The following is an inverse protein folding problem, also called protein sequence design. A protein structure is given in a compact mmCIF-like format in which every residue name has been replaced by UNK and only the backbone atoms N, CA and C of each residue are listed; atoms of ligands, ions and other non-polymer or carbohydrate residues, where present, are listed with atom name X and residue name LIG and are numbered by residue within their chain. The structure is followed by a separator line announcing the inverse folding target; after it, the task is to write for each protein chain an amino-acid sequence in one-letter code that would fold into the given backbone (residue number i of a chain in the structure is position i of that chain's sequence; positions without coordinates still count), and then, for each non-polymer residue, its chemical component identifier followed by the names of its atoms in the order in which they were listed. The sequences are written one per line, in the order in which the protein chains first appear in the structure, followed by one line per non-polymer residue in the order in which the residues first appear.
data_IF_213479077320
#
_entry.id   IF_213479077320
#
_cell.length_a   1.000
_cell.length_b   1.000
_cell.length_c   1.000
_cell.angle_alpha   90.00
_cell.angle_beta   90.00
_cell.angle_gamma   90.00
#
_symmetry.space_group_name_H-M   'P 1'
#
loop_
_entity.id
_entity.type
_entity.pdbx_description
1 polymer ?
#
# COMPACT_ATOMS: atom_id res chain seq x y z
N UNK A 1 -9.87 -2.32 26.14
CA UNK A 1 -10.56 -2.47 25.12
C UNK A 1 -9.52 -3.50 24.05
N UNK A 2 -10.15 -4.00 23.26
CA UNK A 2 -9.81 -4.83 22.77
C UNK A 2 -10.22 -4.81 20.91
N UNK A 3 -9.42 -4.72 20.19
CA UNK A 3 -9.62 -4.69 18.61
C UNK A 3 -8.77 -6.22 17.84
N UNK A 4 -10.20 -6.42 17.22
CA UNK A 4 -9.44 -7.63 16.70
C UNK A 4 -9.87 -7.43 14.75
N UNK A 5 -8.41 -7.45 14.29
CA UNK A 5 -8.63 -6.76 12.64
C UNK A 5 -8.40 -8.38 12.26
N UNK A 6 -9.38 -8.43 10.47
CA UNK A 6 -9.72 -9.46 9.54
C UNK A 6 -8.96 -8.98 8.34
N UNK A 7 -8.13 -9.66 7.94
CA UNK A 7 -6.89 -9.03 6.86
C UNK A 7 -5.55 -9.68 6.82
N UNK A 8 -5.00 -9.37 5.60
CA UNK A 8 -3.51 -9.83 5.10
C UNK A 8 -2.46 -9.08 6.09
N UNK A 9 -1.67 -9.75 6.63
CA UNK A 9 -0.15 -9.36 7.27
C UNK A 9 0.67 -9.78 6.46
N UNK A 10 1.94 -8.89 6.24
CA UNK A 10 3.06 -9.42 5.54
C UNK A 10 3.57 -10.90 6.16
N UNK A 11 4.38 -11.78 5.35
CA UNK A 11 4.04 -11.36 3.77
C UNK A 11 2.55 -11.91 3.28
N UNK A 12 2.26 -11.59 1.98
CA UNK A 12 3.34 -10.42 1.23
C UNK A 12 3.23 -9.07 1.51
N UNK A 13 4.16 -8.53 1.25
CA UNK A 13 3.73 -7.23 1.60
C UNK A 13 3.40 -6.48 0.10
N UNK A 14 2.73 -5.41 0.72
CA UNK A 14 1.88 -4.36 0.21
C UNK A 14 1.02 -3.26 0.87
N UNK A 15 0.68 -2.39 0.47
CA UNK A 15 -0.13 -1.33 1.16
C UNK A 15 -1.08 -1.52 2.47
N UNK A 16 -1.72 -2.47 2.00
CA UNK A 16 -2.79 -2.80 3.12
C UNK A 16 -2.22 -3.65 4.38
N UNK A 17 -0.99 -4.64 3.53
CA UNK A 17 -0.53 -5.69 4.91
C UNK A 17 0.37 -4.90 5.64
N UNK A 18 0.94 -3.73 5.00
CA UNK A 18 1.76 -2.97 5.53
C UNK A 18 0.89 -1.77 6.67
N UNK A 19 -0.21 -1.40 5.94
CA UNK A 19 -0.83 -0.88 7.13
C UNK A 19 -1.80 -1.61 8.00
N UNK A 20 -1.90 -2.74 8.06
CA UNK A 20 -2.57 -3.26 9.10
C UNK A 20 -1.67 -3.82 10.38
N UNK A 21 -0.10 -4.19 9.85
CA UNK A 21 0.70 -4.21 10.63
C UNK A 21 0.84 -3.32 11.44
N UNK A 22 1.33 -1.92 11.03
CA UNK A 22 1.41 -0.41 11.35
C UNK A 22 0.07 -0.21 12.43
N UNK A 23 -0.88 -0.55 12.38
CA UNK A 23 -2.33 -0.16 13.04
C UNK A 23 -1.81 -1.06 14.21
N UNK A 24 -1.47 -2.43 14.06
CA UNK A 24 -1.64 -3.16 14.92
C UNK A 24 -0.59 -2.76 15.90
N UNK A 25 0.83 -2.65 15.55
CA UNK A 25 1.79 -1.51 16.30
C UNK A 25 1.07 -0.60 17.10
N UNK A 26 0.65 0.49 16.65
CA UNK A 26 0.33 1.61 17.05
C UNK A 26 -1.01 1.24 18.80
N UNK A 27 -2.16 0.36 18.59
CA UNK A 27 -2.89 -0.56 19.17
C UNK A 27 -2.34 -0.81 20.38
N UNK A 28 -0.96 -1.33 20.06
CA UNK A 28 0.03 -2.38 21.09
C UNK A 28 0.74 -0.69 22.25
N UNK A 29 0.85 -0.12 21.52
CA UNK A 29 1.89 1.20 21.81
C UNK A 29 0.48 1.97 22.92
N UNK A 30 -0.28 2.10 22.39
CA UNK A 30 -1.47 2.69 23.07
C UNK A 30 -1.81 1.82 23.94
N UNK A 31 -2.02 0.80 24.55
CA UNK A 31 -2.39 0.02 25.70
C UNK A 31 -3.11 -0.54 25.27
N UNK A 32 -3.47 -0.67 23.54
CA UNK A 32 -4.89 -1.69 23.36
C UNK A 32 -4.67 -2.97 23.27
N UNK A 33 -5.41 -4.19 23.50
CA UNK A 33 -4.92 -5.14 23.24
C UNK A 33 -5.49 -5.42 21.98
N UNK A 34 -4.69 -6.37 21.22
CA UNK A 34 -5.17 -6.20 19.55
C UNK A 34 -4.84 -7.43 19.22
N UNK A 35 -5.08 -7.88 18.44
CA UNK A 35 -5.30 -9.78 17.56
C UNK A 35 -5.67 -9.61 15.94
N UNK A 36 -5.07 -10.03 15.23
CA UNK A 36 -5.21 -10.52 13.57
C UNK A 36 -5.95 -11.83 13.69
N UNK A 37 -6.50 -11.58 12.65
CA UNK A 37 -7.07 -12.81 11.83
C UNK A 37 -6.83 -12.77 10.18
N UNK A 38 -5.67 -13.58 10.09
CA UNK A 38 -4.65 -13.11 8.90
C UNK A 38 -5.51 -14.08 7.66
N UNK A 39 -5.25 -13.38 6.64
CA UNK A 39 -6.11 -14.45 5.52
C UNK A 39 -5.28 -14.95 4.55
N UNK A 40 -3.78 -14.66 4.76
CA UNK A 40 -2.95 -15.54 4.10
C UNK A 40 -2.68 -16.86 4.87
N UNK A 41 -3.08 -17.68 5.76
CA UNK A 41 -3.38 -18.91 6.56
C UNK A 41 -1.67 -19.00 7.17
N UNK A 42 -0.70 -18.27 7.41
CA UNK A 42 -0.05 -18.46 8.20
C UNK A 42 -0.72 -17.35 9.53
N UNK A 43 0.06 -17.76 10.79
CA UNK A 43 -0.13 -17.15 12.17
C UNK A 43 1.07 -17.11 12.77
N UNK A 44 1.57 -16.47 13.78
CA UNK A 44 2.08 -16.70 15.32
C UNK A 44 1.18 -15.97 16.32
N UNK A 45 1.16 -16.95 17.20
CA UNK A 45 0.40 -17.23 18.35
C UNK A 45 0.82 -15.81 19.50
N UNK A 46 2.33 -15.64 19.53
CA UNK A 46 3.36 -14.93 20.19
C UNK A 46 2.82 -13.54 20.13
N UNK A 47 2.43 -13.08 18.57
CA UNK A 47 1.88 -11.82 18.56
C UNK A 47 0.63 -11.56 18.23
N UNK A 48 -0.44 -12.67 18.57
CA UNK A 48 -1.45 -12.87 18.80
C UNK A 48 -2.35 -12.73 17.21
N UNK A 49 -1.68 -12.95 16.25
CA UNK A 49 -2.01 -13.28 14.80
C UNK A 49 -2.36 -14.86 14.60
N UNK A 50 -3.82 -14.59 13.65
CA UNK A 50 -4.16 -16.32 14.04
C UNK A 50 -4.68 -16.66 12.21
N UNK A 51 -4.42 -17.70 11.93
CA UNK A 51 -4.38 -18.08 10.31
C UNK A 51 -6.01 -17.97 10.09
N UNK A 52 -6.64 -18.09 9.11
CA UNK A 52 -7.78 -17.83 8.62
C UNK A 52 -7.53 -19.14 7.74
N UNK A 53 -7.70 -20.67 8.26
CA UNK A 53 -7.09 -21.69 7.34
C UNK A 53 -8.56 -21.90 6.22
N UNK A 54 -9.70 -21.34 7.13
CA UNK A 54 -11.41 -21.84 5.94
C UNK A 54 -12.23 -20.65 5.90
N UNK A 55 -12.24 -20.22 5.21
CA UNK A 55 -13.24 -18.68 4.88
C UNK A 55 -14.50 -18.94 5.75
N UNK A 56 -14.91 -20.06 4.87
CA UNK A 56 -16.68 -20.32 5.92
C UNK A 56 -16.85 -20.97 6.77
N UNK A 57 -15.35 -21.76 7.55
CA UNK A 57 -15.48 -21.80 9.08
C UNK A 57 -15.16 -20.51 9.93
N UNK A 58 -14.29 -19.78 9.43
CA UNK A 58 -14.41 -18.40 10.19
C UNK A 58 -15.29 -17.36 10.44
N UNK A 59 -15.86 -16.93 8.82
CA UNK A 59 -17.38 -16.54 8.94
C UNK A 59 -18.15 -16.93 10.29
N UNK A 60 -18.83 -18.35 10.67
CA UNK A 60 -19.10 -18.62 11.39
C UNK A 60 -18.66 -18.63 12.98
N UNK A 61 -17.09 -18.26 12.80
CA UNK A 61 -16.69 -18.40 14.40
C UNK A 61 -16.87 -16.86 14.48
N UNK A 62 -17.37 -15.70 13.52
CA UNK A 62 -17.01 -14.29 14.11
C UNK A 62 -17.94 -13.67 15.75
N UNK A 63 -19.13 -14.60 15.74
CA UNK A 63 -20.10 -14.07 16.73
C UNK A 63 -19.58 -14.12 17.97
N UNK A 64 -18.48 -15.59 17.85
CA UNK A 64 -17.91 -15.96 19.23
C UNK A 64 -16.61 -15.10 19.43
N UNK A 65 -16.36 -14.52 18.29
CA UNK A 65 -14.86 -13.67 18.65
C UNK A 65 -15.40 -12.70 19.85
N UNK A 66 -14.67 -12.99 21.24
CA UNK A 66 -14.18 -12.11 22.03
C UNK A 66 -13.23 -10.77 21.87
N UNK A 67 -14.10 -9.71 21.26
CA UNK A 67 -13.63 -8.42 21.03
C UNK A 67 -14.85 -6.92 21.30
N UNK A 68 -14.06 -5.94 21.73
CA UNK A 68 -14.87 -4.77 21.36
C UNK A 68 -14.59 -4.24 19.99
N UNK A 69 -14.60 -4.37 19.36
CA UNK A 69 -14.25 -3.87 17.71
C UNK A 69 -13.63 -4.91 16.82
N UNK A 70 -14.50 -5.11 15.79
CA UNK A 70 -14.19 -6.31 14.35
C UNK A 70 -13.76 -4.71 13.53
N UNK A 71 -12.51 -5.07 12.83
CA UNK A 71 -12.20 -3.98 12.23
C UNK A 71 -11.73 -5.27 10.48
N UNK A 72 -12.60 -4.97 9.82
CA UNK A 72 -12.41 -5.76 8.89
C UNK A 72 -11.78 -4.99 7.60
N UNK A 73 -10.59 -5.32 6.92
CA UNK A 73 -10.21 -5.21 5.38
C UNK A 73 -9.91 -6.11 4.18
N UNK A 74 -10.93 -7.05 4.68
CA UNK A 74 -11.10 -7.94 3.85
C UNK A 74 -11.88 -7.28 2.42
N UNK A 75 -11.36 -8.24 1.09
CA UNK A 75 -12.41 -7.99 0.04
C UNK A 75 -13.25 -8.81 -0.22
N UNK A 76 -13.50 -9.94 0.63
CA UNK A 76 -14.46 -11.09 0.15
C UNK A 76 -15.82 -10.42 0.24
N UNK A 77 -16.78 -10.58 -0.77
CA UNK A 77 -17.95 -10.38 -1.01
C UNK A 77 -18.67 -10.72 -0.02
N UNK A 78 -18.13 -12.08 0.35
CA UNK A 78 -19.69 -12.63 1.66
C UNK A 78 -18.83 -12.43 2.78
N UNK A 79 -17.90 -12.00 3.52
CA UNK A 79 -17.64 -11.15 4.15
C UNK A 79 -18.15 -10.04 4.79
N UNK A 80 -18.05 -9.32 3.45
CA UNK A 80 -18.95 -7.95 3.63
C UNK A 80 -20.38 -8.02 3.57
N UNK A 81 -20.96 -9.05 2.86
CA UNK A 81 -22.62 -9.15 2.62
C UNK A 81 -22.72 -9.70 4.34
N UNK A 82 -22.07 -10.15 5.04
CA UNK A 82 -22.48 -10.97 6.24
C UNK A 82 -22.01 -9.77 7.90
N UNK A 83 -21.20 -9.10 7.31
CA UNK A 83 -21.09 -7.82 8.16
C UNK A 83 -22.29 -7.24 9.38
N UNK A 84 -23.25 -6.85 8.78
CA UNK A 84 -24.56 -6.35 9.08
C UNK A 84 -25.63 -7.70 10.43
N UNK A 85 -25.09 -8.87 9.86
CA UNK A 85 -26.15 -9.72 10.27
C UNK A 85 -24.52 -9.79 12.00
N UNK A 86 -23.37 -9.26 11.51
CA UNK A 86 -22.66 -9.78 12.91
C UNK A 86 -22.56 -8.46 13.74
N UNK A 87 -23.30 -7.36 13.04
CA UNK A 87 -23.77 -6.12 14.11
C UNK A 87 -25.29 -6.53 14.80
N UNK A 88 -26.31 -7.16 13.93
CA UNK A 88 -27.64 -7.09 14.25
C UNK A 88 -27.00 -8.68 15.91
N UNK A 89 -26.21 -8.75 15.72
CA UNK A 89 -25.83 -10.17 16.87
C UNK A 89 -24.28 -9.23 18.11
N UNK A 90 -24.61 -8.14 18.19
CA UNK A 90 -23.80 -7.26 19.24
C UNK A 90 -22.76 -7.10 18.47
N UNK A 91 -22.29 -7.08 17.46
CA UNK A 91 -20.34 -7.00 17.10
C UNK A 91 -20.46 -5.42 16.78
N UNK A 92 -19.27 -4.54 17.42
CA UNK A 92 -19.38 -3.02 16.59
C UNK A 92 -18.05 -3.04 15.92
N UNK A 93 -18.60 -3.07 14.55
CA UNK A 93 -17.88 -3.16 13.35
C UNK A 93 -17.07 -1.76 12.72
N UNK A 94 -16.17 -2.17 12.27
CA UNK A 94 -15.51 -0.88 11.31
C UNK A 94 -15.02 -1.61 10.35
N UNK A 95 -15.55 -1.15 8.64
CA UNK A 95 -14.91 -1.86 7.61
C UNK A 95 -14.16 -0.83 6.58
N UNK A 96 -12.44 -0.52 6.86
CA UNK A 96 -11.69 0.12 5.85
C UNK A 96 -11.69 -0.16 4.44
N UNK A 97 -11.64 0.34 3.43
CA UNK A 97 -11.75 0.00 1.62
C UNK A 97 -10.72 0.88 1.11
N UNK A 98 -9.92 -0.03 0.77
CA UNK A 98 -8.28 0.89 0.67
C UNK A 98 -8.38 0.66 -1.15
N UNK A 99 -9.80 0.92 -2.07
CA UNK A 99 -9.64 0.42 -3.41
C UNK A 99 -11.07 0.37 -4.28
N UNK A 100 -10.86 0.33 -5.55
CA UNK A 100 -12.38 -0.27 -6.05
C UNK A 100 -12.87 -1.46 -5.87
N UNK A 101 -12.55 -2.41 -5.32
CA UNK A 101 -13.38 -3.99 -4.71
C UNK A 101 -14.47 -3.59 -4.30
N UNK A 102 -14.91 -2.85 -3.30
CA UNK A 102 -16.65 -2.60 -3.15
C UNK A 102 -17.11 -2.10 -4.46
N UNK A 103 -16.74 -1.21 -5.06
CA UNK A 103 -17.24 -0.16 -6.17
C UNK A 103 -17.65 -1.10 -7.31
N UNK A 104 -16.67 -2.18 -7.54
CA UNK A 104 -16.95 -3.23 -8.55
C UNK A 104 -18.07 -4.45 -7.56
N UNK A 105 -18.13 -4.60 -6.91
CA UNK A 105 -18.83 -5.74 -6.20
C UNK A 105 -20.26 -4.94 -6.10
N UNK A 106 -20.16 -3.64 -5.98
CA UNK A 106 -21.81 -3.25 -5.80
C UNK A 106 -22.21 -3.03 -7.53
N UNK A 107 -21.29 -2.44 -8.63
CA UNK A 107 -21.33 -2.49 -9.74
C UNK A 107 -22.23 -4.32 -10.72
N UNK A 108 -20.85 -5.06 -10.52
CA UNK A 108 -20.94 -6.25 -11.42
C UNK A 108 -21.86 -7.19 -10.33
N UNK A 109 -22.23 -7.26 -8.88
CA UNK A 109 -23.11 -8.47 -8.48
C UNK A 109 -24.52 -8.26 -8.93
N UNK A 110 -25.16 -9.63 -8.96
CA UNK A 110 -26.32 -9.68 -9.05
C UNK A 110 -27.47 -8.95 -8.01
N UNK A 111 -28.61 -8.83 -8.13
CA UNK A 111 -29.47 -7.84 -7.81
C UNK A 111 -29.53 -8.35 -5.94
N UNK A 112 -30.01 -9.53 -6.00
CA UNK A 112 -29.59 -10.07 -4.33
C UNK A 112 -28.08 -9.41 -3.48
N UNK A 113 -27.09 -10.05 -4.44
CA UNK A 113 -25.88 -9.93 -3.80
C UNK A 113 -25.57 -8.28 -3.18
N UNK A 114 -26.26 -7.63 -4.69
CA UNK A 114 -26.06 -5.72 -4.41
C UNK A 114 -26.92 -5.52 -3.03
N UNK A 115 -28.24 -6.16 -3.37
CA UNK A 115 -29.28 -5.62 -1.91
C UNK A 115 -28.45 -5.72 -0.57
N UNK A 116 -27.76 -7.27 -0.75
CA UNK A 116 -27.32 -7.63 0.65
C UNK A 116 -26.03 -6.90 1.21
N UNK A 117 -25.29 -6.93 0.24
CA UNK A 117 -24.38 -5.40 0.73
C UNK A 117 -24.72 -4.14 1.03
N UNK A 118 -25.99 -4.03 0.55
CA UNK A 118 -25.93 -2.68 0.60
C UNK A 118 -26.41 -2.46 1.75
N UNK A 119 -27.36 -3.31 2.35
CA UNK A 119 -27.68 -3.67 4.05
C UNK A 119 -27.18 -3.74 4.91
N UNK A 120 -26.37 -4.61 4.80
CA UNK A 120 -25.11 -5.36 5.26
C UNK A 120 -24.36 -3.28 5.92
N UNK A 121 -23.64 -3.11 4.75
CA UNK A 121 -22.75 -1.45 4.77
C UNK A 121 -23.75 -0.28 5.71
N UNK A 122 -25.45 -0.52 5.27
CA UNK A 122 -26.13 0.63 5.97
C UNK A 122 -26.15 0.10 7.47
N UNK A 123 -25.68 -0.66 8.05
CA UNK A 123 -25.75 -1.32 9.82
C UNK A 123 -24.83 -0.96 10.73
N UNK A 124 -23.41 -1.43 9.56
CA UNK A 124 -22.25 -1.31 10.71
C UNK A 124 -22.27 -0.05 11.11
N UNK A 125 -21.29 -0.08 12.17
CA UNK A 125 -21.07 1.24 12.70
C UNK A 125 -20.36 2.27 11.95
N UNK A 126 -18.96 1.73 11.70
CA UNK A 126 -18.16 2.89 10.30
C UNK A 126 -17.32 2.32 9.86
N UNK A 127 -17.72 2.68 8.44
CA UNK A 127 -16.66 2.64 7.13
C UNK A 127 -15.82 3.66 6.60
N UNK A 128 -14.35 3.45 6.77
CA UNK A 128 -13.16 3.67 6.42
C UNK A 128 -12.90 4.02 5.00
N UNK A 129 -13.15 4.89 4.41
CA UNK A 129 -12.48 5.34 2.66
C UNK A 129 -11.28 5.62 2.91
N UNK A 130 -10.21 5.28 2.32
CA UNK A 130 -8.82 5.88 2.52
C UNK A 130 -8.56 6.75 1.41
N UNK A 131 -9.56 7.58 0.72
CA UNK A 131 -9.87 8.58 0.06
C UNK A 131 -11.16 9.78 0.10
N UNK A 132 -10.89 10.53 -0.05
CA UNK A 132 -12.69 11.17 -0.53
C UNK A 132 -13.32 10.70 -2.18
N UNK A 133 -12.75 10.85 -3.11
CA UNK A 133 -13.34 9.81 -4.58
C UNK A 133 -13.92 9.11 -3.83
N UNK A 134 -13.02 7.61 -3.65
CA UNK A 134 -13.71 6.46 -3.12
C UNK A 134 -15.45 6.59 -2.35
N UNK A 135 -15.23 7.54 -1.21
CA UNK A 135 -16.07 8.01 -0.73
C UNK A 135 -17.49 7.90 -1.51
N UNK A 136 -17.25 9.37 -2.01
CA UNK A 136 -18.05 9.63 -3.40
C UNK A 136 -18.71 8.53 -4.38
N UNK A 137 -17.86 7.92 -4.65
CA UNK A 137 -18.21 6.97 -5.56
C UNK A 137 -19.23 6.00 -4.85
N UNK A 138 -18.72 5.93 -3.62
CA UNK A 138 -19.80 4.96 -2.91
C UNK A 138 -20.86 5.38 -2.58
N UNK A 139 -21.01 6.62 -2.17
CA UNK A 139 -22.20 7.46 -1.58
C UNK A 139 -23.03 7.56 -3.25
N UNK A 140 -22.92 7.71 -4.48
CA UNK A 140 -23.28 7.75 -5.70
C UNK A 140 -23.81 6.47 -6.01
N UNK A 141 -23.26 5.24 -5.61
CA UNK A 141 -23.57 3.60 -5.64
C UNK A 141 -24.59 3.12 -4.41
N UNK A 142 -25.31 4.59 -3.51
CA UNK A 142 -26.37 4.12 -3.03
C UNK A 142 -26.32 3.55 -1.76
N UNK A 143 -24.58 3.62 -1.41
CA UNK A 143 -24.22 3.41 0.20
C UNK A 143 -24.69 4.44 1.12
N UNK A 144 -25.03 4.42 2.46
CA UNK A 144 -25.66 5.77 3.21
C UNK A 144 -24.18 6.49 3.74
N UNK A 145 -23.74 7.45 3.27
CA UNK A 145 -23.12 8.94 4.02
C UNK A 145 -23.01 8.31 5.46
N UNK A 146 -24.04 8.64 6.21
CA UNK A 146 -24.12 8.71 7.82
C UNK A 146 -23.18 7.53 8.70
N UNK A 147 -22.27 6.66 8.19
CA UNK A 147 -21.19 6.22 8.93
C UNK A 147 -19.96 5.81 8.24
N UNK A 148 -19.54 6.88 7.01
CA UNK A 148 -18.43 6.76 6.03
C UNK A 148 -17.69 8.49 6.99
N UNK A 149 -16.41 7.74 6.34
CA UNK A 149 -15.48 8.64 6.50
C UNK A 149 -14.08 8.44 5.95
N UNK A 150 -13.52 9.58 5.01
CA UNK A 150 -12.62 9.24 4.57
C UNK A 150 -11.45 9.74 5.37
N UNK A 151 -10.63 8.89 5.51
CA UNK A 151 -8.77 8.26 6.49
C UNK A 151 -7.83 7.59 5.61
N UNK A 152 -6.93 8.82 4.99
CA UNK A 152 -5.59 8.18 3.91
C UNK A 152 -5.27 6.75 5.42
N UNK A 153 -5.17 5.55 4.31
CA UNK A 153 -4.19 4.80 5.10
C UNK A 153 -2.88 4.78 5.39
N UNK A 154 -2.52 6.25 5.09
CA UNK A 154 -0.77 6.14 5.54
C UNK A 154 -0.30 6.34 7.23
N UNK A 155 0.24 5.59 8.00
CA UNK A 155 0.95 5.11 9.10
C UNK A 155 2.57 5.57 9.02
N UNK A 156 2.97 6.39 10.12
CA UNK A 156 4.05 6.69 9.99
C UNK A 156 4.98 5.22 10.26
N UNK A 157 5.85 4.87 9.46
CA UNK A 157 6.88 4.50 9.98
C UNK A 157 7.70 4.15 11.17
N UNK A 158 7.97 3.17 12.03
CA UNK A 158 8.42 3.76 13.43
C UNK A 158 9.91 2.57 12.95
N UNK A 159 11.32 3.20 13.07
CA UNK A 159 12.45 2.36 12.99
C UNK A 159 12.29 1.51 14.08
N UNK A 160 12.80 0.25 13.78
CA UNK A 160 13.58 -0.59 14.37
C UNK A 160 14.61 -1.07 14.05
N UNK A 161 15.70 -1.59 14.78
CA UNK A 161 16.77 -2.25 14.41
C UNK A 161 16.68 -3.26 13.75
N UNK A 162 15.88 -4.43 13.98
CA UNK A 162 15.55 -5.62 13.05
C UNK A 162 15.12 -5.07 11.36
N UNK A 163 14.25 -4.17 11.23
CA UNK A 163 14.25 -4.08 9.91
C UNK A 163 15.07 -3.61 8.97
N UNK A 164 16.23 -2.63 9.76
CA UNK A 164 17.41 -2.44 9.08
C UNK A 164 18.37 -3.64 9.02
N UNK A 165 17.91 -4.54 9.43
CA UNK A 165 18.82 -5.61 9.89
C UNK A 165 18.14 -6.87 8.76
N UNK A 166 17.29 -6.70 8.10
CA UNK A 166 16.40 -7.74 7.72
C UNK A 166 17.02 -7.49 5.97
N UNK A 167 17.37 -5.78 5.63
CA UNK A 167 17.80 -5.78 4.20
C UNK A 167 19.24 -6.71 4.15
N UNK A 168 19.04 -7.28 2.88
CA UNK A 168 20.12 -8.04 2.70
C UNK A 168 21.68 -7.59 2.38
N UNK A 169 22.64 -7.95 2.32
CA UNK A 169 23.74 -6.90 2.13
C UNK A 169 24.49 -6.63 0.52
N UNK A 170 24.01 -7.64 0.14
CA UNK A 170 23.66 -7.26 -1.57
C UNK A 170 23.14 -5.89 -2.05
N UNK A 171 21.92 -6.15 -0.86
CA UNK A 171 21.18 -4.59 -0.98
C UNK A 171 22.10 -3.09 -0.64
N UNK A 172 22.32 -3.57 0.51
CA UNK A 172 23.59 -1.74 0.62
C UNK A 172 24.49 -1.78 0.51
N UNK A 173 25.32 -3.26 -0.26
CA UNK A 173 26.26 -2.67 -1.26
C UNK A 173 25.78 -2.25 -2.77
N UNK A 174 24.51 -2.18 -3.18
CA UNK A 174 24.44 -1.54 -4.74
C UNK A 174 23.84 -0.11 -3.92
N UNK A 175 23.46 0.17 -2.66
CA UNK A 175 23.39 1.34 -2.20
C UNK A 175 24.33 2.17 -2.10
N UNK A 176 25.56 1.95 -1.52
CA UNK A 176 26.44 2.34 -0.82
C UNK A 176 27.53 2.81 -2.28
N UNK A 177 27.53 1.81 -4.03
CA UNK A 177 28.22 2.18 -4.96
C UNK A 177 27.25 3.73 -5.57
N UNK A 178 26.36 4.02 -4.97
CA UNK A 178 25.42 5.03 -5.83
C UNK A 178 25.97 6.47 -5.34
N UNK A 179 25.92 7.22 -6.30
CA UNK A 179 26.48 8.75 -6.39
C UNK A 179 24.66 9.61 -5.93
N UNK A 180 24.05 8.80 -6.59
CA UNK A 180 22.40 9.40 -6.74
C UNK A 180 21.55 7.97 -7.05
N UNK A 181 21.07 7.53 -5.49
CA UNK A 181 19.79 6.50 -5.68
C UNK A 181 18.23 7.23 -5.96
N UNK A 182 17.73 6.37 -6.81
CA UNK A 182 16.74 6.20 -7.39
C UNK A 182 16.30 5.03 -6.82
N UNK A 183 14.74 5.14 -6.23
CA UNK A 183 14.07 3.72 -5.71
C UNK A 183 12.65 3.92 -5.97
N UNK A 184 12.36 2.83 -6.66
CA UNK A 184 10.69 2.29 -6.47
C UNK A 184 10.56 1.67 -5.99
N UNK A 185 8.88 0.93 -5.98
CA UNK A 185 8.76 0.11 -5.56
C UNK A 185 7.52 -0.69 -6.22
N UNK A 186 7.06 -1.71 -6.53
CA UNK A 186 5.59 -2.22 -6.90
C UNK A 186 6.16 -3.88 -7.45
N UNK A 187 5.13 -4.41 -8.02
CA UNK A 187 4.77 -5.70 -8.46
C UNK A 187 5.06 -5.74 -9.97
N UNK A 188 5.18 -6.86 -10.47
CA UNK A 188 5.22 -7.23 -11.97
C UNK A 188 3.86 -7.67 -12.26
N UNK A 189 2.75 -6.66 -12.61
CA UNK A 189 1.60 -6.91 -13.04
C UNK A 189 1.28 -6.04 -14.31
N UNK A 190 -0.19 -6.32 -14.83
CA UNK A 190 -0.39 -5.24 -15.63
C UNK A 190 -1.84 -5.00 -15.66
N UNK A 191 -1.85 -3.44 -16.39
CA UNK A 191 -3.42 -2.97 -16.25
C UNK A 191 -3.77 -2.08 -18.16
N UNK A 192 -4.80 -2.58 -18.42
CA UNK A 192 -5.00 -1.98 -19.89
C UNK A 192 -3.57 -2.43 -20.61
N UNK A 193 -3.01 -3.49 -20.99
CA UNK A 193 -2.17 -4.56 -21.33
C UNK A 193 -0.46 -3.68 -21.19
N UNK A 194 -0.73 -2.87 -20.25
CA UNK A 194 0.66 -2.03 -19.79
C UNK A 194 1.41 -2.46 -18.39
N UNK A 195 2.51 -2.31 -18.64
CA UNK A 195 3.23 -2.64 -17.10
C UNK A 195 2.21 -1.18 -15.95
N UNK A 196 1.90 -2.11 -14.92
CA UNK A 196 0.81 -1.14 -14.16
C UNK A 196 2.19 -0.12 -13.28
N UNK A 197 3.35 -0.81 -12.82
CA UNK A 197 4.05 -0.19 -11.79
C UNK A 197 5.24 0.46 -12.45
N UNK A 198 5.50 0.81 -14.02
CA UNK A 198 6.08 1.07 -14.98
C UNK A 198 7.70 0.89 -14.89
N UNK A 199 8.05 -0.48 -14.63
CA UNK A 199 9.26 -1.00 -14.76
C UNK A 199 9.98 -0.41 -15.88
N UNK A 200 9.40 -0.88 -16.95
CA UNK A 200 9.53 -0.50 -18.40
C UNK A 200 10.49 0.90 -18.25
N UNK A 201 9.64 1.78 -17.55
CA UNK A 201 9.79 3.18 -18.39
C UNK A 201 10.58 3.31 -17.31
N UNK A 202 10.81 2.72 -16.11
CA UNK A 202 12.34 3.01 -15.50
C UNK A 202 13.70 2.43 -16.00
N UNK A 203 13.86 1.28 -16.70
CA UNK A 203 14.25 0.95 -17.46
C UNK A 203 14.93 1.70 -18.73
N UNK A 204 14.13 2.14 -19.53
CA UNK A 204 14.17 3.57 -20.62
C UNK A 204 14.99 4.78 -19.87
N UNK A 205 14.15 5.25 -18.62
CA UNK A 205 14.81 6.03 -18.04
C UNK A 205 16.05 6.06 -17.73
N UNK A 206 16.40 4.97 -17.00
CA UNK A 206 17.93 4.53 -17.24
C UNK A 206 18.80 4.52 -17.98
N UNK A 207 18.31 3.81 -19.35
CA UNK A 207 19.18 3.84 -20.32
C UNK A 207 19.36 5.03 -20.80
N UNK A 208 18.60 6.28 -20.87
CA UNK A 208 18.22 7.64 -21.14
C UNK A 208 19.92 8.27 -20.74
N UNK A 209 19.14 8.40 -19.33
CA UNK A 209 20.46 8.68 -18.12
C UNK A 209 21.21 8.44 -18.51
N UNK A 210 21.70 7.32 -18.43
CA UNK A 210 23.80 6.54 -18.72
C UNK A 210 23.80 6.95 -20.07
N UNK A 211 23.09 7.05 -21.43
CA UNK A 211 23.63 7.59 -22.86
C UNK A 211 23.99 9.39 -22.71
N UNK A 212 23.07 9.76 -21.05
CA UNK A 212 23.66 11.55 -21.40
C UNK A 212 25.12 11.80 -20.56
N UNK A 213 25.33 10.33 -19.60
CA UNK A 213 26.90 10.64 -18.72
C UNK A 213 25.95 10.80 -17.38
N UNK A 214 24.64 10.81 -16.88
CA UNK A 214 24.19 10.88 -15.46
C UNK A 214 24.54 9.84 -15.07
N UNK A 215 25.54 9.96 -13.75
CA UNK A 215 25.68 9.22 -12.99
C UNK A 215 24.01 8.41 -12.01
N UNK A 216 23.35 8.04 -11.80
CA UNK A 216 22.73 7.56 -11.25
C UNK A 216 22.60 5.88 -10.88
N UNK A 217 22.24 5.31 -9.94
CA UNK A 217 21.52 3.89 -9.48
C UNK A 217 20.21 3.94 -9.46
N UNK A 218 19.45 2.73 -9.76
CA UNK A 218 18.22 2.78 -9.42
C UNK A 218 17.54 1.62 -8.60
N UNK A 219 17.21 1.39 -8.08
CA UNK A 219 16.52 0.21 -6.74
C UNK A 219 15.21 0.14 -7.18
N UNK A 220 14.69 -1.33 -7.51
CA UNK A 220 13.48 -1.23 -8.03
C UNK A 220 12.99 -2.76 -6.71
N UNK A 221 12.71 -1.80 -5.77
CA UNK A 221 11.72 -3.01 -4.68
C UNK A 221 10.86 -3.75 -4.98
N UNK A 222 10.97 -4.95 -5.82
CA UNK A 222 9.84 -5.92 -6.38
C UNK A 222 9.04 -6.80 -5.01
N UNK A 223 7.94 -6.27 -5.01
CA UNK A 223 6.88 -7.25 -4.16
C UNK A 223 6.37 -8.06 -4.73
N UNK A 224 5.19 -8.92 -3.92
CA UNK A 224 4.83 -10.39 -4.19
C UNK A 224 4.96 -10.88 -5.50
N UNK A 225 6.30 -11.35 -5.69
CA UNK A 225 7.00 -12.21 -6.57
C UNK A 225 6.47 -13.50 -7.07
N UNK A 226 6.15 -14.10 -5.30
CA UNK A 226 5.35 -15.23 -5.64
C UNK A 226 4.21 -15.27 -6.06
N UNK A 227 3.27 -13.99 -6.15
CA UNK A 227 2.05 -14.40 -6.32
C UNK A 227 2.05 -13.90 -8.27
N UNK A 228 2.84 -14.07 -8.63
CA UNK A 228 3.07 -13.85 -10.38
C UNK A 228 2.36 -14.56 -11.67
N UNK A 229 1.65 -14.68 -11.92
CA UNK A 229 0.78 -14.90 -12.93
C UNK A 229 1.75 -15.83 -13.67
N UNK A 230 1.75 -16.78 -14.84
CA UNK A 230 3.27 -16.97 -15.90
C UNK A 230 3.22 -16.23 -16.84
N UNK A 231 2.06 -15.25 -17.08
CA UNK A 231 2.47 -14.29 -18.30
C UNK A 231 3.27 -12.98 -17.87
N UNK A 232 3.07 -12.70 -16.07
CA UNK A 232 4.10 -12.00 -15.71
C UNK A 232 5.06 -12.09 -14.83
N UNK A 233 5.23 -13.56 -14.81
CA UNK A 233 6.96 -14.43 -15.06
C UNK A 233 7.54 -13.93 -15.92
N UNK A 234 7.26 -14.50 -16.97
CA UNK A 234 7.63 -14.34 -18.53
C UNK A 234 8.14 -12.85 -18.68
N UNK A 235 7.04 -11.98 -18.39
CA UNK A 235 7.58 -10.80 -18.29
C UNK A 235 8.43 -9.99 -18.13
N UNK A 236 8.93 -10.43 -16.21
CA UNK A 236 9.97 -10.48 -16.02
C UNK A 236 11.23 -10.55 -15.79
N UNK A 237 11.12 -12.03 -16.87
CA UNK A 237 12.16 -12.40 -17.31
C UNK A 237 12.97 -11.50 -18.45
N UNK A 238 11.65 -11.16 -19.63
CA UNK A 238 12.35 -10.05 -20.68
C UNK A 238 12.53 -8.51 -20.06
N UNK A 239 11.98 -8.18 -18.97
CA UNK A 239 12.60 -7.04 -18.05
C UNK A 239 14.16 -7.30 -18.15
N UNK A 240 14.11 -8.24 -17.05
CA UNK A 240 15.86 -8.23 -16.45
C UNK A 240 16.78 -8.84 -17.95
N UNK A 241 16.31 -8.96 -19.28
CA UNK A 241 16.99 -9.53 -20.57
C UNK A 241 17.04 -8.23 -20.91
N UNK A 242 16.00 -7.06 -20.96
CA UNK A 242 16.22 -5.94 -21.53
C UNK A 242 17.34 -5.10 -20.61
N UNK A 243 17.86 -5.09 -19.32
CA UNK A 243 18.62 -4.89 -18.93
C UNK A 243 19.96 -5.32 -19.00
N UNK A 244 20.16 -6.46 -18.93
CA UNK A 244 21.03 -7.10 -19.87
C UNK A 244 21.28 -6.47 -21.23
N UNK A 245 20.58 -6.47 -21.95
CA UNK A 245 20.55 -5.94 -23.16
C UNK A 245 21.61 -4.14 -23.61
N UNK A 246 20.80 -3.38 -22.70
CA UNK A 246 21.09 -2.42 -22.58
C UNK A 246 22.34 -2.29 -21.64
N UNK A 247 22.71 -2.91 -20.79
CA UNK A 247 23.97 -3.11 -20.18
C UNK A 247 23.91 -2.24 -18.94
N UNK A 248 22.39 -2.37 -17.93
CA UNK A 248 21.99 -1.49 -17.21
C UNK A 248 22.18 -2.53 -15.86
N UNK A 249 23.07 -3.29 -15.86
CA UNK A 249 23.08 -4.81 -15.02
C UNK A 249 23.53 -3.66 -13.36
N UNK A 250 24.80 -2.81 -13.25
CA UNK A 250 25.23 -2.42 -12.83
C UNK A 250 24.80 -1.12 -11.83
N UNK A 251 23.86 -0.55 -12.53
CA UNK A 251 23.26 1.06 -12.21
C UNK A 251 21.31 0.15 -11.89
N UNK A 252 21.20 -0.75 -12.03
CA UNK A 252 19.50 -1.07 -11.99
C UNK A 252 19.63 -2.33 -11.46
N UNK A 253 19.23 -2.59 -9.76
CA UNK A 253 18.96 -3.44 -9.22
C UNK A 253 17.23 -4.07 -8.98
N UNK A 254 16.97 -5.13 -9.06
CA UNK A 254 15.60 -5.87 -8.69
C UNK A 254 15.99 -6.18 -7.39
N UNK A 255 15.54 -5.74 -5.89
CA UNK A 255 15.32 -6.59 -4.85
C UNK A 255 14.43 -6.98 -4.86
N UNK A 256 14.47 -8.44 -4.43
CA UNK A 256 13.15 -9.39 -4.63
C UNK A 256 12.89 -9.39 -2.98
N UNK A 257 11.89 -8.64 -2.61
CA UNK A 257 11.22 -8.57 -1.27
C UNK A 257 11.18 -9.40 -0.54
N UNK A 258 11.61 -10.10 0.48
CA UNK A 258 11.20 -11.21 1.33
C UNK A 258 10.77 -10.44 3.22
N UNK A 259 9.48 -9.73 2.97
CA UNK A 259 9.37 -9.74 4.24
C UNK A 259 10.08 -8.75 4.86
N UNK A 260 10.41 -7.73 3.99
CA UNK A 260 11.41 -6.31 4.72
C UNK A 260 10.18 -5.16 4.68
N UNK A 261 10.44 -3.95 5.37
CA UNK A 261 9.65 -2.42 5.36
C UNK A 261 10.89 -2.02 4.18
N UNK A 262 10.11 -0.88 3.19
CA UNK A 262 11.30 0.27 2.74
C UNK A 262 12.33 0.79 2.96
N UNK A 263 11.43 1.41 4.15
CA UNK A 263 11.98 2.85 4.72
C UNK A 263 13.11 2.94 4.76
N UNK A 264 14.28 1.70 5.41
CA UNK A 264 15.56 1.60 5.81
C UNK A 264 16.39 1.90 4.15
N UNK A 265 15.59 1.39 3.15
CA UNK A 265 16.23 1.86 1.44
C UNK A 265 16.06 3.14 1.63
N UNK A 266 14.44 4.02 1.81
CA UNK A 266 14.36 5.53 1.47
C UNK A 266 14.99 6.71 2.48
N UNK A 267 15.84 5.68 3.52
CA UNK A 267 16.18 6.73 4.02
C UNK A 267 18.11 6.85 3.69
N UNK A 268 18.72 6.01 2.26
CA UNK A 268 19.71 6.28 1.83
C UNK A 268 18.80 6.58 0.12
N UNK A 269 17.43 7.03 0.23
CA UNK A 269 17.49 7.67 -1.32
C UNK A 269 17.65 9.16 -1.84
N UNK A 270 18.00 9.40 -3.06
CA UNK A 270 18.25 10.77 -3.11
C UNK A 270 16.59 11.44 -3.70
N UNK A 271 16.09 9.76 -4.61
CA UNK A 271 15.00 9.97 -5.32
C UNK A 271 14.10 8.86 -5.33
N UNK A 272 12.88 9.58 -5.26
CA UNK A 272 11.65 7.96 -4.59
C UNK A 272 10.57 8.18 -6.25
N UNK A 273 10.35 7.04 -7.26
CA UNK A 273 9.93 7.46 -8.38
C UNK A 273 8.66 6.04 -7.91
N UNK A 274 7.56 6.82 -8.58
CA UNK A 274 6.11 5.79 -8.62
C UNK A 274 5.58 6.02 -9.57
N UNK A 275 5.78 5.11 -11.23
CA UNK A 275 5.68 5.76 -12.51
C UNK A 275 3.90 4.52 -13.07
N UNK A 276 2.91 4.40 -11.57
CA UNK A 276 2.23 3.82 -12.35
C UNK A 276 0.96 4.02 -13.23
N UNK A 277 0.32 3.50 -13.89
CA UNK A 277 -0.72 3.62 -14.90
C UNK A 277 -2.24 3.62 -14.20
N UNK A 278 -2.19 3.01 -12.95
CA UNK A 278 -3.57 2.87 -12.12
C UNK A 278 -2.72 3.32 -10.65
N UNK A 279 -3.58 3.71 -9.60
CA UNK A 279 -3.28 3.73 -8.09
C UNK A 279 -3.92 4.47 -7.29
N UNK A 280 -4.13 3.95 -6.26
CA UNK A 280 -5.06 4.54 -5.14
C UNK A 280 -4.42 5.97 -4.70
N UNK A 281 -3.05 5.76 -3.99
CA UNK A 281 -2.71 7.01 -3.23
C UNK A 281 -1.00 7.17 -3.67
N UNK A 282 -1.07 5.79 -3.35
CA UNK A 282 0.90 5.38 -3.68
C UNK A 282 1.06 5.50 -1.79
N UNK A 283 1.07 4.90 -1.35
CA UNK A 283 1.26 4.93 0.68
C UNK A 283 3.19 5.17 0.33
N UNK A 284 3.48 4.22 -0.36
CA UNK A 284 5.67 4.58 -0.64
C UNK A 284 5.54 6.17 -1.03
N UNK A 285 4.63 6.89 -1.32
CA UNK A 285 5.02 8.31 -1.65
C UNK A 285 4.94 9.03 -0.91
N UNK A 286 3.51 8.88 0.67
CA UNK A 286 4.05 9.09 1.44
C UNK A 286 5.02 8.77 2.63
N UNK A 287 5.44 7.76 2.55
CA UNK A 287 6.56 7.10 2.95
C UNK A 287 8.16 7.53 2.62
N UNK A 288 7.94 7.90 1.23
CA UNK A 288 9.48 8.45 0.98
C UNK A 288 9.83 10.14 1.52
N UNK A 289 8.10 10.75 1.51
CA UNK A 289 8.30 12.05 1.87
C UNK A 289 8.86 12.60 2.89
N UNK A 290 8.27 11.69 3.83
CA UNK A 290 8.39 11.33 5.77
C UNK A 290 9.80 11.46 5.71
N UNK A 291 10.33 10.49 5.20
CA UNK A 291 12.32 10.74 4.88
C UNK A 291 12.46 11.73 4.44
N UNK A 292 11.92 12.90 4.15
CA UNK A 292 12.65 13.75 3.38
C UNK A 292 13.12 13.93 2.03
N UNK A 293 12.63 12.63 1.14
CA UNK A 293 13.18 11.85 -0.30
C UNK A 293 11.75 12.60 -1.16
N UNK A 294 12.44 13.45 -2.24
CA UNK A 294 11.66 14.01 -2.96
C UNK A 294 11.07 13.20 -4.06
N UNK A 295 9.95 13.18 -4.63
CA UNK A 295 9.22 11.96 -4.93
C UNK A 295 8.63 12.11 -5.79
N UNK A 296 8.59 12.08 -7.74
CA UNK A 296 7.68 11.90 -8.70
C UNK A 296 6.98 10.77 -8.20
N UNK A 297 6.09 10.87 -9.25
CA UNK A 297 4.90 10.14 -9.40
C UNK A 297 4.07 10.71 -10.84
N UNK A 298 3.15 9.48 -11.02
CA UNK A 298 2.31 9.79 -12.39
C UNK A 298 0.79 10.77 -11.89
N UNK A 299 0.25 11.17 -12.76
CA UNK A 299 -0.74 12.02 -12.48
C UNK A 299 -2.62 11.10 -12.62
N UNK A 300 -1.61 10.18 -11.60
CA UNK A 300 -3.08 9.14 -12.56
C UNK A 300 -4.43 9.27 -11.06
N UNK A 301 -4.16 9.49 -10.22
CA UNK A 301 -4.83 10.14 -8.87
C UNK A 301 -4.16 11.42 -7.68
N UNK A 302 -4.95 11.67 -7.20
CA UNK A 302 -4.17 12.26 -5.93
C UNK A 302 -3.26 11.91 -5.30
N UNK A 303 -1.87 12.62 -5.24
CA UNK A 303 -0.80 12.05 -4.68
C UNK A 303 -0.57 12.49 -3.29
N UNK A 304 0.27 12.52 -2.74
CA UNK A 304 0.74 12.68 -1.23
C UNK A 304 0.97 14.51 -1.45
N UNK A 305 0.91 15.12 -0.75
CA UNK A 305 1.39 16.84 -0.76
C UNK A 305 2.76 16.77 -0.93
N UNK A 306 3.33 17.50 -2.12
CA UNK A 306 4.30 17.82 -2.25
C UNK A 306 5.44 16.78 -3.25
N UNK A 307 4.12 15.83 -3.66
CA UNK A 307 4.64 14.73 -4.85
C UNK A 307 4.64 15.98 -6.20
N UNK A 308 6.09 15.60 -7.05
CA UNK A 308 5.88 15.77 -8.36
C UNK A 308 5.07 14.98 -9.05
N UNK A 309 4.12 15.63 -10.21
CA UNK A 309 3.40 15.00 -11.32
C UNK A 309 3.87 14.74 -12.45
N UNK A 310 3.67 13.77 -13.09
CA UNK A 310 4.46 13.65 -14.47
C UNK A 310 3.04 13.12 -15.56
N UNK A 311 2.98 13.41 -16.47
CA UNK A 311 1.81 12.55 -17.27
C UNK A 311 1.90 10.78 -17.43
N UNK A 312 1.02 9.90 -17.17
CA UNK A 312 1.38 8.83 -16.62
C UNK A 312 1.75 8.49 -18.37
N UNK A 313 2.34 7.47 -18.14
CA UNK A 313 2.86 6.87 -19.64
C UNK A 313 3.96 7.45 -20.36
N UNK A 314 3.66 9.17 -20.16
CA UNK A 314 4.82 9.69 -20.89
C UNK A 314 6.39 9.68 -20.05
N UNK A 315 7.33 8.83 -21.36
CA UNK A 315 8.53 8.47 -20.43
C UNK A 315 9.74 10.00 -20.73
N UNK A 316 9.41 10.96 -21.78
CA UNK A 316 10.03 11.83 -22.29
C UNK A 316 9.40 13.27 -20.69
N UNK A 317 8.55 13.78 -20.16
CA UNK A 317 8.15 14.24 -19.21
C UNK A 317 8.83 13.88 -17.82
N UNK A 318 8.67 12.39 -17.74
CA UNK A 318 9.30 11.61 -16.68
C UNK A 318 11.29 11.72 -16.43
N UNK A 319 11.44 11.81 -17.85
CA UNK A 319 12.56 11.88 -17.93
C UNK A 319 13.44 13.59 -17.68
N UNK A 320 12.69 14.50 -18.31
CA UNK A 320 12.71 15.71 -18.18
C UNK A 320 12.72 16.24 -16.71
N UNK A 321 11.45 15.78 -15.34
CA UNK A 321 11.72 16.21 -14.25
C UNK A 321 12.45 14.98 -13.74
N UNK A 322 12.77 14.11 -13.91
CA UNK A 322 14.31 13.63 -13.17
C UNK A 322 15.87 13.95 -13.70
N UNK A 323 15.34 14.38 -14.44
CA UNK A 323 17.16 15.29 -14.88
C UNK A 323 17.05 16.50 -13.98
N UNK A 324 15.69 17.51 -13.99
CA UNK A 324 15.44 18.38 -13.31
C UNK A 324 15.97 18.25 -12.03
N UNK A 325 15.60 17.53 -10.87
CA UNK A 325 15.35 16.86 -9.60
C UNK A 325 16.91 16.59 -9.43
N UNK A 326 17.73 15.75 -10.33
CA UNK A 326 18.97 15.31 -10.59
C UNK A 326 20.31 16.30 -10.45
N UNK A 327 19.75 17.45 -11.00
CA UNK A 327 20.75 18.92 -11.27
C UNK A 327 20.45 19.75 -10.30
N UNK A 328 19.74 19.73 -9.65
CA UNK A 328 19.24 20.96 -8.39
C UNK A 328 18.30 19.86 -7.38
N UNK A 329 18.98 18.96 -6.76
CA UNK A 329 18.86 17.76 -5.73
C UNK A 329 18.77 18.69 -4.61
N UNK A 330 19.37 19.88 -4.22
CA UNK A 330 19.33 20.27 -3.18
C UNK A 330 17.88 21.22 -2.99
N UNK A 331 17.72 22.29 -3.76
CA UNK A 331 16.52 22.97 -3.94
C UNK A 331 15.30 21.75 -3.84
N UNK A 332 15.32 20.53 -3.72
CA UNK A 332 13.97 19.43 -3.97
C UNK A 332 14.21 19.34 -2.79
N UNK A 333 15.23 18.79 -2.17
CA UNK A 333 15.46 18.11 -0.83
C UNK A 333 14.80 19.61 0.43
N UNK A 334 15.56 20.85 0.25
CA UNK A 334 14.75 21.79 1.09
C UNK A 334 13.24 22.13 0.98
N UNK A 335 12.76 22.34 -0.08
CA UNK A 335 11.17 21.60 -0.51
C UNK A 335 10.38 21.00 0.37
N UNK A 336 10.90 19.65 0.34
CA UNK A 336 10.40 18.02 1.00
C UNK A 336 10.42 18.62 3.04
N UNK A 337 11.33 18.52 2.93
CA UNK A 337 11.65 19.08 4.47
C UNK A 337 10.50 20.14 5.00
N UNK A 338 10.15 20.86 4.08
CA UNK A 338 8.96 21.98 4.83
C UNK A 338 7.41 21.37 4.56
N UNK A 339 7.20 19.55 4.05
CA UNK A 339 6.28 19.13 3.74
C UNK A 339 6.01 18.50 5.43
N UNK A 340 4.84 18.28 6.09
CA UNK A 340 4.53 18.09 7.37
C UNK A 340 3.82 16.74 6.83
N UNK A 341 4.30 15.63 6.82
CA UNK A 341 3.52 14.44 6.24
C UNK A 341 2.53 14.09 7.12
N UNK A 342 1.56 14.21 7.15
CA UNK A 342 0.09 13.78 8.25
C UNK A 342 0.31 12.38 8.49
N UNK A 343 0.19 11.93 9.94
CA UNK A 343 0.22 10.26 10.67
C UNK A 343 -1.26 10.14 10.79
N UNK A 344 -1.85 9.41 9.98
CA UNK A 344 -3.60 9.24 10.16
C UNK A 344 -4.10 8.00 11.52
N UNK A 345 -3.02 7.56 12.31
CA UNK A 345 -2.89 6.83 13.30
C UNK A 345 -3.59 7.75 14.71
N UNK A 346 -3.52 8.55 15.15
CA UNK A 346 -4.63 8.87 16.11
C UNK A 346 -5.93 9.10 15.67
N UNK A 347 -6.32 9.61 14.35
CA UNK A 347 -7.80 9.26 13.83
C UNK A 347 -8.22 8.38 13.85
N UNK A 348 -7.63 7.47 13.65
CA UNK A 348 -8.12 5.63 13.33
C UNK A 348 -8.27 5.33 15.15
N UNK A 349 -7.51 5.63 15.81
CA UNK A 349 -7.87 5.51 17.34
C UNK A 349 -8.76 5.87 17.86
N UNK A 350 -8.81 7.39 17.74
CA UNK A 350 -10.16 8.08 17.77
C UNK A 350 -11.48 7.74 17.37
N UNK A 351 -11.64 6.47 16.07
CA UNK A 351 -12.62 6.29 15.65
C UNK A 351 -13.00 5.07 16.37
N UNK A 352 -12.03 4.09 16.86
CA UNK A 352 -12.14 2.99 17.64
C UNK A 352 -12.56 3.40 18.80
N UNK A 353 -12.52 4.52 19.59
CA UNK A 353 -13.35 4.88 20.55
C UNK A 353 -14.71 5.23 20.40
N UNK A 354 -14.90 6.09 19.52
CA UNK A 354 -16.37 6.83 18.80
C UNK A 354 -16.98 5.61 18.71
N UNK A 355 -16.65 4.03 18.34
CA UNK A 355 -17.39 3.07 17.80
C UNK A 355 -17.65 2.43 18.96
N UNK A 356 -16.88 2.83 20.47
CA UNK A 356 -17.23 2.05 21.40
C UNK A 356 -18.06 2.73 22.27
N UNK A 357 -18.40 3.96 22.28
CA UNK A 357 -18.81 5.00 22.95
C UNK A 357 -20.61 4.83 22.54
N UNK A 358 -20.48 4.48 21.47
CA UNK A 358 -22.33 4.39 20.78
C UNK A 358 -22.67 2.66 20.98
#
# INVERSE_FOLDING_TARGET
MKVSIVGSVPPPVGGISIHIKRTKRILEENGIESCIYNEIGWGNVQENIYPISRYRSFMLKIPFIKTDVLHIHSIDIKIRALLGIYKVLGKKIILTIHGESLSDQLKTSNLLMRYLLKMSLKKIDKIICVNDSLLNELVSLGVSDSNMVAIPGYIHPKEYTEDITAIPKDVYNFIEKSSFLITANGCIRFYRGEDLYGVDMLIDLMHKLKGQGVRAHLLFALLDKESQTEEEHEYYKKLRKKICELDLEDIFMFYEVENTELYPILQKSNLFIRPTNTDGLGISIAEALYYNVPSIASDVCNRPHGTMLFESRNSIDLYEMVNEVIHNHSLYLERVREIEVKDYSKELISIYKEVIDK
#
